data_IF_368487953870
#
_entry.id   IF_368487953870
#
_cell.length_a   1.000
_cell.length_b   1.000
_cell.length_c   1.000
_cell.angle_alpha   90.00
_cell.angle_beta   90.00
_cell.angle_gamma   90.00
#
_symmetry.space_group_name_H-M   'P 1'
#
loop_
_entity.id
_entity.type
_entity.pdbx_description
1 polymer ?
#
# COMPACT_ATOMS: atom_id res chain seq x y z
N UNK A 1 53.76 43.71 -20.19
CA UNK A 1 52.85 43.16 -21.53
C UNK A 1 52.14 42.62 -20.73
N UNK A 2 50.95 43.00 -20.09
CA UNK A 2 49.10 42.35 -20.07
C UNK A 2 49.27 40.70 -19.33
N UNK A 3 48.69 40.97 -18.31
CA UNK A 3 48.10 40.13 -17.58
C UNK A 3 46.52 39.55 -18.34
N UNK A 4 46.50 38.51 -17.35
CA UNK A 4 44.66 37.71 -17.84
C UNK A 4 45.00 36.69 -16.55
N UNK A 5 43.88 36.44 -15.29
CA UNK A 5 43.17 36.58 -15.69
C UNK A 5 42.10 35.42 -14.41
N UNK A 6 41.30 36.34 -13.57
CA UNK A 6 40.88 35.35 -12.44
C UNK A 6 39.51 35.06 -12.87
N UNK A 7 39.22 33.93 -12.75
CA UNK A 7 37.72 32.96 -12.83
C UNK A 7 37.72 31.79 -11.36
N UNK A 8 37.53 31.68 -10.61
CA UNK A 8 35.82 31.49 -9.87
C UNK A 8 35.45 30.61 -10.43
N UNK A 9 35.74 29.77 -9.32
CA UNK A 9 35.45 28.66 -9.03
C UNK A 9 33.90 28.70 -9.19
N UNK A 10 32.93 27.34 -9.55
CA UNK A 10 31.33 27.62 -9.53
C UNK A 10 30.88 27.31 -7.87
N UNK A 11 30.43 28.01 -6.83
CA UNK A 11 29.87 27.76 -5.75
C UNK A 11 28.57 26.63 -6.09
N UNK A 12 28.83 25.90 -5.12
CA UNK A 12 27.48 24.73 -5.04
C UNK A 12 26.03 25.17 -3.97
N UNK A 13 25.44 25.49 -5.75
CA UNK A 13 23.91 25.78 -5.05
C UNK A 13 23.64 24.84 -4.24
N UNK A 14 22.83 25.38 -3.03
CA UNK A 14 22.16 24.57 -2.22
C UNK A 14 21.13 24.42 -2.65
N UNK A 15 20.74 23.02 -3.33
CA UNK A 15 20.01 22.10 -3.48
C UNK A 15 19.46 21.82 -2.45
N UNK A 16 18.10 22.37 -2.03
CA UNK A 16 17.54 22.34 -0.67
C UNK A 16 16.65 20.89 -1.26
N UNK A 17 17.57 19.81 -0.75
CA UNK A 17 17.17 18.54 -0.87
C UNK A 17 16.19 17.66 0.19
N UNK A 18 14.72 18.73 -0.22
CA UNK A 18 13.51 18.00 0.75
C UNK A 18 13.84 16.68 0.15
N UNK A 19 14.27 15.58 0.79
CA UNK A 19 14.38 14.10 0.80
C UNK A 19 12.87 14.30 1.22
N UNK A 20 11.99 13.50 0.46
CA UNK A 20 10.87 12.88 0.96
C UNK A 20 11.38 11.83 1.70
N UNK A 21 10.94 12.05 3.21
CA UNK A 21 11.30 10.74 4.00
C UNK A 21 10.33 10.28 3.81
N UNK A 22 9.91 8.89 2.69
CA UNK A 22 8.72 7.89 3.11
C UNK A 22 8.72 6.69 4.30
N UNK A 23 8.18 7.13 5.37
CA UNK A 23 7.92 6.62 6.45
C UNK A 23 7.03 5.06 5.32
N UNK A 24 7.83 3.73 5.98
CA UNK A 24 7.78 3.06 5.27
C UNK A 24 6.55 2.22 6.43
N UNK A 25 5.48 1.97 6.22
CA UNK A 25 4.37 1.21 7.33
C UNK A 25 5.57 0.04 7.38
N UNK A 26 5.37 -0.65 8.73
CA UNK A 26 5.56 -1.82 9.27
C UNK A 26 4.44 -2.73 9.69
N UNK A 27 4.61 -3.22 7.76
CA UNK A 27 3.32 -4.12 7.52
C UNK A 27 4.57 -5.39 8.32
N UNK A 28 4.25 -5.81 9.56
CA UNK A 28 3.97 -7.24 10.05
C UNK A 28 3.23 -8.24 9.29
N UNK A 29 4.77 -8.94 8.04
CA UNK A 29 3.81 -9.69 7.40
C UNK A 29 4.06 -11.31 7.96
N UNK A 30 4.74 -11.01 9.02
CA UNK A 30 4.33 -12.19 10.04
C UNK A 30 3.51 -12.71 10.74
N UNK A 31 2.77 -11.29 11.08
CA UNK A 31 1.22 -11.39 11.53
C UNK A 31 0.36 -12.51 11.14
N UNK A 32 0.00 -13.44 11.40
CA UNK A 32 -0.76 -14.56 11.11
C UNK A 32 -2.17 -13.92 11.00
N UNK A 33 -2.19 -14.03 9.77
CA UNK A 33 -3.43 -13.51 9.02
C UNK A 33 -4.59 -13.71 9.77
N UNK A 34 -5.14 -12.86 10.62
CA UNK A 34 -5.95 -13.09 12.00
C UNK A 34 -7.03 -14.08 11.87
N UNK A 35 -6.51 -15.40 12.38
CA UNK A 35 -7.32 -16.55 12.11
C UNK A 35 -8.44 -16.02 13.42
N UNK A 36 -9.22 -16.28 12.94
CA UNK A 36 -11.11 -15.88 13.69
C UNK A 36 -11.13 -16.57 15.06
N UNK A 37 -10.73 -16.65 15.65
CA UNK A 37 -10.28 -17.19 17.30
C UNK A 37 -10.96 -16.44 18.24
N UNK A 38 -12.46 -16.94 18.58
CA UNK A 38 -13.22 -16.62 19.17
C UNK A 38 -12.41 -16.99 20.62
N UNK A 39 -11.75 -16.47 20.54
CA UNK A 39 -11.10 -16.44 22.38
C UNK A 39 -12.09 -16.20 22.97
N UNK A 40 -12.42 -17.17 23.94
CA UNK A 40 -13.21 -16.33 24.61
C UNK A 40 -13.12 -16.43 26.09
N UNK A 41 -13.69 -15.13 26.82
CA UNK A 41 -12.84 -14.22 27.68
C UNK A 41 -13.24 -15.16 29.16
N UNK A 42 -12.49 -16.07 29.13
CA UNK A 42 -12.35 -16.39 31.02
C UNK A 42 -12.87 -15.37 31.88
N UNK A 43 -13.45 -15.64 32.75
CA UNK A 43 -13.80 -14.30 33.88
C UNK A 43 -12.69 -13.91 34.53
N UNK A 44 -12.68 -12.27 34.25
CA UNK A 44 -12.13 -11.94 35.70
C UNK A 44 -12.08 -10.30 35.57
N UNK A 45 -13.09 -10.11 36.38
CA UNK A 45 -13.66 -8.48 37.08
C UNK A 45 -14.52 -7.83 36.21
N UNK A 46 -15.48 -7.57 35.80
CA UNK A 46 -16.44 -6.36 35.18
C UNK A 46 -15.96 -5.61 36.02
N UNK A 47 -15.32 -4.58 35.66
CA UNK A 47 -14.98 -3.17 36.22
C UNK A 47 -14.79 -1.76 35.63
N UNK A 48 -16.17 -1.32 35.38
CA UNK A 48 -16.44 -0.31 34.72
C UNK A 48 -15.70 0.58 33.63
N UNK A 49 -16.75 1.06 32.97
CA UNK A 49 -16.08 1.27 31.39
C UNK A 49 -17.31 1.56 30.37
N UNK A 50 -18.62 1.15 30.20
CA UNK A 50 -19.62 1.38 29.17
C UNK A 50 -19.33 2.42 27.91
N UNK A 51 -18.52 3.52 28.70
CA UNK A 51 -18.46 4.38 27.09
C UNK A 51 -17.21 4.58 26.93
N UNK A 52 -16.60 3.83 27.20
CA UNK A 52 -14.85 4.40 26.75
C UNK A 52 -14.87 2.86 25.93
N UNK A 53 -15.31 1.55 26.12
CA UNK A 53 -15.36 0.92 25.19
C UNK A 53 -16.02 0.65 23.77
N UNK A 54 -16.93 1.45 24.29
CA UNK A 54 -17.79 1.64 22.79
C UNK A 54 -16.99 2.56 21.56
N UNK A 55 -16.42 3.38 22.27
CA UNK A 55 -15.27 4.27 21.14
C UNK A 55 -14.04 3.51 20.62
N UNK A 56 -13.65 2.70 21.63
CA UNK A 56 -12.48 1.84 20.68
C UNK A 56 -13.25 0.69 20.16
N UNK A 57 -14.04 0.23 20.43
CA UNK A 57 -14.70 -0.78 19.57
C UNK A 57 -15.02 -0.09 17.99
N UNK A 58 -15.31 1.09 18.13
CA UNK A 58 -15.96 1.58 16.89
C UNK A 58 -14.61 1.81 16.36
N UNK A 59 -13.27 2.25 16.33
CA UNK A 59 -11.79 2.70 16.31
C UNK A 59 -11.23 0.99 15.68
N UNK A 60 -11.76 0.51 16.23
CA UNK A 60 -11.15 -1.39 15.80
C UNK A 60 -12.34 -1.68 14.82
N UNK A 61 -13.92 -1.45 14.54
CA UNK A 61 -14.14 -1.84 13.44
C UNK A 61 -13.99 -1.26 12.03
N UNK A 62 -13.51 0.24 12.26
CA UNK A 62 -12.86 0.97 10.95
C UNK A 62 -11.85 0.60 10.55
N UNK A 63 -10.75 0.08 11.96
CA UNK A 63 -9.45 -0.45 11.25
C UNK A 63 -9.34 -1.38 10.51
N UNK A 64 -10.25 -2.55 11.11
CA UNK A 64 -10.91 -3.76 10.79
C UNK A 64 -11.09 -4.19 9.03
N UNK A 65 -12.38 -2.70 9.32
CA UNK A 65 -13.32 -2.76 7.70
C UNK A 65 -11.52 -2.21 6.98
N UNK A 66 -10.96 -1.79 6.85
CA UNK A 66 -9.64 -1.37 5.99
C UNK A 66 -9.03 -2.21 5.53
N UNK A 67 -8.48 -3.14 6.34
CA UNK A 67 -7.68 -4.28 6.29
C UNK A 67 -8.61 -5.06 5.41
N UNK A 68 -9.51 -5.50 5.58
CA UNK A 68 -10.59 -6.38 4.80
C UNK A 68 -10.99 -5.68 3.39
N UNK A 69 -11.03 -4.41 3.16
CA UNK A 69 -10.82 -3.87 1.44
C UNK A 69 -9.52 -4.15 0.82
N UNK A 70 -8.68 -3.95 1.86
CA UNK A 70 -7.28 -4.26 1.17
C UNK A 70 -7.39 -5.79 0.63
N UNK A 71 -7.31 -6.65 1.53
CA UNK A 71 -7.08 -7.82 1.61
C UNK A 71 -7.88 -8.20 0.30
N UNK A 72 -9.34 -7.62 -0.18
CA UNK A 72 -10.15 -7.85 -1.29
C UNK A 72 -9.49 -7.36 -2.20
N UNK A 73 -9.31 -5.97 -2.74
CA UNK A 73 -8.34 -5.52 -3.48
C UNK A 73 -7.24 -6.50 -3.62
N UNK A 74 -6.24 -6.69 -3.18
CA UNK A 74 -5.46 -7.78 -3.34
C UNK A 74 -5.57 -9.08 -4.04
N UNK A 75 -6.58 -9.72 -3.27
CA UNK A 75 -7.40 -10.50 -4.25
C UNK A 75 -7.96 -10.33 -5.54
N UNK A 76 -8.62 -9.54 -6.00
CA UNK A 76 -8.93 -8.84 -7.02
C UNK A 76 -8.13 -9.12 -7.98
N UNK A 77 -6.81 -8.12 -7.74
CA UNK A 77 -5.52 -7.85 -8.72
C UNK A 77 -5.03 -8.68 -9.18
N UNK A 78 -4.56 -10.07 -7.93
CA UNK A 78 -4.27 -11.36 -8.21
C UNK A 78 -4.89 -12.30 -9.00
N UNK A 79 -6.04 -12.22 -8.88
CA UNK A 79 -7.13 -12.68 -10.06
C UNK A 79 -6.99 -12.49 -10.99
N UNK A 80 -6.67 -11.52 -11.41
CA UNK A 80 -7.15 -10.31 -12.68
C UNK A 80 -5.35 -10.63 -13.44
N UNK A 81 -4.35 -10.65 -12.71
CA UNK A 81 -3.12 -10.85 -12.91
C UNK A 81 -2.69 -11.96 -13.40
N UNK A 82 -3.16 -12.98 -12.48
CA UNK A 82 -2.97 -14.50 -12.82
C UNK A 82 -3.95 -14.72 -14.41
N UNK A 83 -5.09 -14.54 -14.17
CA UNK A 83 -6.15 -14.35 -15.44
C UNK A 83 -5.08 -14.15 -17.19
N UNK A 84 -4.39 -12.93 -16.81
CA UNK A 84 -3.92 -12.50 -18.10
C UNK A 84 -2.71 -12.85 -18.16
N UNK A 85 -1.93 -13.31 -17.18
CA UNK A 85 -0.53 -13.66 -17.18
C UNK A 85 -0.25 -15.19 -17.39
N UNK A 86 -0.86 -16.19 -16.82
CA UNK A 86 -0.79 -17.08 -16.47
C UNK A 86 -2.01 -18.11 -16.77
N UNK A 87 -2.46 -18.28 -18.54
CA UNK A 87 -3.63 -18.48 -18.82
C UNK A 87 -3.50 -20.26 -18.70
N UNK A 88 -2.22 -20.87 -18.56
CA UNK A 88 -2.04 -21.83 -18.77
C UNK A 88 -1.46 -22.52 -17.37
N UNK A 89 -2.16 -23.60 -16.42
CA UNK A 89 -1.60 -23.97 -15.50
C UNK A 89 0.10 -24.60 -15.75
N UNK A 90 0.80 -23.27 -14.22
CA UNK A 90 2.49 -23.87 -14.46
C UNK A 90 2.86 -25.04 -14.26
N UNK A 91 4.03 -25.58 -14.84
CA UNK A 91 3.98 -27.31 -14.76
C UNK A 91 4.62 -27.57 -13.41
N UNK A 92 5.54 -26.56 -12.82
CA UNK A 92 6.15 -26.49 -11.25
C UNK A 92 6.23 -24.86 -11.36
N UNK A 93 6.55 -23.82 -11.74
CA UNK A 93 6.89 -22.63 -11.52
C UNK A 93 6.49 -21.52 -12.70
N UNK A 94 6.37 -20.48 -12.31
CA UNK A 94 6.37 -19.83 -13.02
C UNK A 94 7.75 -19.08 -13.92
N UNK A 95 7.45 -19.38 -15.27
CA UNK A 95 8.12 -18.55 -15.82
C UNK A 95 8.91 -17.11 -16.09
N UNK A 96 9.83 -16.84 -16.48
CA UNK A 96 10.47 -15.02 -16.21
C UNK A 96 9.74 -14.05 -16.89
N UNK A 97 9.23 -14.52 -17.95
CA UNK A 97 7.96 -13.75 -18.42
C UNK A 97 6.78 -13.58 -18.29
N UNK A 98 5.95 -15.10 -17.18
CA UNK A 98 4.64 -14.90 -16.18
C UNK A 98 5.65 -13.92 -15.14
N UNK A 99 6.25 -13.90 -14.65
CA UNK A 99 6.86 -12.98 -13.51
C UNK A 99 6.69 -11.86 -13.99
N UNK A 100 7.30 -11.35 -14.78
CA UNK A 100 7.27 -9.93 -15.47
C UNK A 100 5.71 -9.41 -15.54
N UNK A 101 5.25 -10.26 -16.57
CA UNK A 101 3.39 -9.86 -16.65
C UNK A 101 2.82 -9.75 -15.89
N UNK A 102 2.94 -10.36 -14.88
CA UNK A 102 2.24 -10.34 -13.03
C UNK A 102 2.01 -9.14 -12.71
N UNK A 103 4.44 -9.08 -12.69
CA UNK A 103 4.25 -7.48 -12.03
C UNK A 103 3.66 -6.46 -12.64
N UNK A 104 3.79 -6.14 -14.27
CA UNK A 104 3.60 -5.16 -14.94
C UNK A 104 1.91 -5.03 -14.58
N UNK A 105 1.25 -6.11 -15.04
CA UNK A 105 -0.23 -5.74 -14.68
C UNK A 105 -0.98 -5.34 -13.57
N UNK A 106 0.03 -6.12 -12.58
CA UNK A 106 -0.63 -5.66 -10.77
C UNK A 106 -0.10 -3.91 -11.04
N UNK A 107 0.97 -3.38 -11.39
CA UNK A 107 1.23 -2.01 -11.35
C UNK A 107 0.30 -0.81 -12.47
N UNK A 108 0.31 -2.04 -13.73
CA UNK A 108 -0.56 -1.05 -14.48
C UNK A 108 -2.04 -1.07 -13.92
N UNK A 109 -2.77 -2.17 -13.29
CA UNK A 109 -3.96 -1.81 -12.58
C UNK A 109 -4.51 -1.00 -11.48
N UNK A 110 -3.02 -0.59 -10.59
CA UNK A 110 -2.89 0.04 -9.35
C UNK A 110 -3.03 1.76 -10.45
N UNK A 111 -2.21 1.45 -11.14
CA UNK A 111 -1.91 3.15 -11.40
C UNK A 111 -3.24 3.66 -12.63
N UNK A 112 -3.79 3.01 -13.15
CA UNK A 112 -5.18 2.89 -14.07
C UNK A 112 -6.43 3.18 -13.29
N UNK A 113 -6.10 2.55 -11.94
CA UNK A 113 -7.26 2.81 -10.68
C UNK A 113 -7.17 4.27 -10.26
N UNK A 114 -6.21 4.41 -10.07
CA UNK A 114 -6.06 6.08 -9.16
C UNK A 114 -6.44 6.89 -10.12
N UNK A 115 -5.82 6.64 -11.61
CA UNK A 115 -6.57 7.76 -12.82
C UNK A 115 -8.52 8.14 -12.90
N UNK A 116 -8.58 6.35 -12.89
CA UNK A 116 -9.72 6.52 -13.20
C UNK A 116 -10.73 7.37 -11.68
N UNK A 117 -9.88 6.69 -10.49
CA UNK A 117 -10.72 7.33 -9.35
C UNK A 117 -10.78 8.89 -9.14
N UNK A 118 -9.59 9.57 -9.82
CA UNK A 118 -9.06 10.68 -10.04
C UNK A 118 -9.88 11.98 -10.81
N UNK A 119 -10.23 10.68 -12.12
CA UNK A 119 -11.66 11.42 -13.22
C UNK A 119 -12.71 11.60 -12.65
N UNK A 120 -13.47 10.33 -11.82
CA UNK A 120 -14.52 10.46 -11.39
C UNK A 120 -14.65 11.57 -10.22
N UNK A 121 -13.88 11.82 -9.47
CA UNK A 121 -14.03 12.68 -8.26
C UNK A 121 -13.83 14.34 -8.99
N UNK A 122 -13.34 14.50 -9.95
CA UNK A 122 -13.42 15.69 -11.20
C UNK A 122 -14.35 15.88 -11.70
N UNK A 123 -15.20 14.79 -11.61
CA UNK A 123 -16.63 14.82 -12.90
C UNK A 123 -17.95 14.93 -11.68
N UNK A 124 -17.76 14.85 -10.71
CA UNK A 124 -18.46 14.58 -9.76
C UNK A 124 -18.68 16.28 -8.68
N UNK A 125 -18.12 17.07 -9.67
CA UNK A 125 -18.09 18.46 -8.92
C UNK A 125 -19.21 19.28 -9.67
N UNK A 126 -19.50 19.26 -10.69
CA UNK A 126 -20.75 19.76 -11.86
C UNK A 126 -22.03 19.53 -11.25
#
# INVERSE_FOLDING_TARGET
>A
MFGFGKSKEPEPAASSSNSYAYEEPTYDYSAPAASSSFDSPSSSSLGGGASTGAAEMQQLIVEEQQRALIQQAVSKITALAWDKCSASKPDSELSSKEKDCIKNTALAYLDTSIFVVHRLNKSGSA
#
